data_IF_486192806860
#
_entry.id   IF_486192806860
#
_cell.length_a   1.000
_cell.length_b   1.000
_cell.length_c   1.000
_cell.angle_alpha   90.00
_cell.angle_beta   90.00
_cell.angle_gamma   90.00
#
_symmetry.space_group_name_H-M   'P 1'
#
loop_
_entity.id
_entity.type
_entity.pdbx_description
1 polymer ?
#
# COMPACT_ATOMS: atom_id res chain seq x y z
N UNK A 1 6.25 12.00 -6.14
CA UNK A 1 6.16 10.65 -6.22
C UNK A 1 7.23 10.36 -5.55
N UNK A 2 7.53 9.41 -5.00
CA UNK A 2 8.56 8.43 -4.76
C UNK A 2 8.73 7.20 -4.85
N UNK A 3 9.89 6.50 -5.19
CA UNK A 3 9.95 4.91 -5.38
C UNK A 3 10.93 4.35 -5.01
N UNK A 4 11.00 3.25 -4.05
CA UNK A 4 11.99 2.67 -3.37
C UNK A 4 11.80 1.19 -3.94
N UNK A 5 13.11 0.96 -4.74
CA UNK A 5 13.23 -0.90 -5.02
C UNK A 5 14.06 -1.60 -4.11
N UNK A 6 13.80 -2.60 -3.30
CA UNK A 6 14.24 -3.65 -2.60
C UNK A 6 14.86 -2.90 -1.57
N UNK A 7 13.90 -1.88 -0.81
CA UNK A 7 14.29 -0.88 0.53
C UNK A 7 14.48 -1.96 1.57
N UNK A 8 15.05 -1.12 2.50
CA UNK A 8 15.39 -2.22 3.97
C UNK A 8 14.54 -1.51 4.76
N UNK A 9 14.42 -1.88 6.39
CA UNK A 9 13.35 -1.19 6.86
C UNK A 9 13.66 0.13 7.70
N UNK A 10 14.30 0.56 7.94
CA UNK A 10 14.95 1.88 7.88
C UNK A 10 14.61 2.87 6.77
N UNK A 11 14.55 2.65 5.73
CA UNK A 11 14.20 3.52 4.29
C UNK A 11 12.52 3.69 4.35
N UNK A 12 11.71 2.48 5.12
CA UNK A 12 10.12 2.36 5.36
C UNK A 12 10.34 3.62 6.55
N UNK A 13 10.44 3.52 7.40
CA UNK A 13 10.56 4.25 8.64
C UNK A 13 11.26 5.27 8.65
N UNK A 14 12.11 5.96 7.78
CA UNK A 14 12.38 6.96 7.35
C UNK A 14 11.18 7.78 6.58
N UNK A 15 10.25 6.94 5.42
CA UNK A 15 9.39 7.57 4.70
C UNK A 15 8.58 8.21 5.57
N UNK A 16 8.06 6.98 6.14
CA UNK A 16 6.38 7.06 7.32
C UNK A 16 6.61 8.45 8.35
N UNK A 17 8.21 8.56 8.84
CA UNK A 17 8.34 9.70 9.56
C UNK A 17 8.55 10.65 9.12
N UNK A 18 8.69 11.02 7.39
CA UNK A 18 8.99 11.99 6.70
C UNK A 18 7.60 12.96 6.28
N UNK A 19 6.30 11.57 5.94
CA UNK A 19 5.09 11.90 4.85
C UNK A 19 4.14 11.50 6.39
N UNK A 20 3.26 12.29 6.24
CA UNK A 20 2.01 11.95 6.95
C UNK A 20 1.19 11.33 6.04
N UNK A 21 1.25 10.02 6.09
CA UNK A 21 0.77 8.43 5.27
C UNK A 21 -0.89 8.36 5.77
N UNK A 22 -1.95 8.72 4.41
CA UNK A 22 -3.71 8.56 5.07
C UNK A 22 -3.83 7.24 5.05
N UNK A 23 -3.25 6.94 3.75
CA UNK A 23 -3.43 5.57 3.42
C UNK A 23 -2.44 4.58 2.66
N UNK A 24 -2.57 3.24 3.47
CA UNK A 24 -1.34 2.74 3.20
C UNK A 24 -1.94 1.23 1.98
N UNK A 25 -1.63 0.60 0.97
CA UNK A 25 -1.83 -0.36 -0.12
C UNK A 25 -1.06 -0.87 0.24
N UNK A 26 -1.43 -2.40 0.32
CA UNK A 26 -0.50 -3.82 0.28
C UNK A 26 -0.89 -4.50 -0.91
N UNK A 27 -0.34 -5.11 -1.38
CA UNK A 27 -0.23 -6.50 -2.03
C UNK A 27 0.10 -7.40 -1.84
N UNK A 28 -1.20 -8.10 -0.71
CA UNK A 28 -1.15 -9.22 -0.38
C UNK A 28 -1.82 -10.31 -1.11
N UNK A 29 -1.48 -11.42 -1.78
CA UNK A 29 -1.64 -11.74 -3.27
C UNK A 29 -2.32 -13.42 -2.56
N UNK A 30 -2.84 -13.61 -1.21
CA UNK A 30 -3.73 -14.58 -0.62
C UNK A 30 -2.76 -15.74 -0.39
N UNK A 31 -1.39 -15.76 -0.28
CA UNK A 31 -0.66 -16.86 -0.24
C UNK A 31 -0.01 -16.70 1.31
N UNK A 32 -0.63 -17.35 2.10
CA UNK A 32 0.10 -17.41 3.33
C UNK A 32 1.66 -17.09 4.01
N UNK A 33 2.26 -17.44 2.66
CA UNK A 33 3.60 -17.81 3.04
C UNK A 33 4.39 -16.45 2.14
N UNK A 34 3.57 -15.69 1.54
CA UNK A 34 4.16 -14.56 1.16
C UNK A 34 3.62 -13.17 2.07
N UNK A 35 2.26 -13.56 2.75
CA UNK A 35 1.45 -11.71 3.33
C UNK A 35 1.92 -12.18 4.57
N UNK A 36 2.88 -12.83 5.11
CA UNK A 36 3.29 -12.88 6.53
C UNK A 36 3.58 -11.71 6.78
N UNK A 37 4.92 -11.39 6.21
CA UNK A 37 5.63 -10.03 6.33
C UNK A 37 4.83 -8.26 6.30
N UNK A 38 3.90 -8.43 5.18
CA UNK A 38 3.08 -7.53 5.18
C UNK A 38 1.93 -7.58 5.93
N UNK A 39 1.38 -8.50 6.59
CA UNK A 39 0.00 -9.13 7.52
C UNK A 39 1.21 -8.39 8.91
N UNK A 40 2.03 -8.65 8.71
CA UNK A 40 2.64 -7.89 10.39
C UNK A 40 3.59 -6.88 10.50
N UNK A 41 3.33 -6.23 9.48
CA UNK A 41 4.28 -4.94 8.73
C UNK A 41 2.67 -4.21 9.36
N UNK A 42 1.43 -4.46 8.78
CA UNK A 42 0.00 -3.86 9.07
C UNK A 42 -0.38 -3.77 10.41
N UNK A 43 -0.21 -5.04 11.17
CA UNK A 43 -0.69 -4.93 12.43
C UNK A 43 0.37 -4.47 13.69
N UNK A 44 1.42 -4.00 13.20
CA UNK A 44 2.59 -3.93 14.34
C UNK A 44 2.94 -2.22 13.82
N UNK A 45 3.26 -1.93 12.55
CA UNK A 45 4.05 -0.48 12.46
C UNK A 45 2.73 0.17 12.07
N UNK A 46 2.29 0.16 11.33
CA UNK A 46 0.72 0.88 10.39
C UNK A 46 -0.28 0.79 10.63
N UNK A 47 -0.78 -0.05 11.78
CA UNK A 47 -1.99 -0.19 12.28
C UNK A 47 -3.06 0.67 12.98
N UNK A 48 -2.72 2.07 12.70
CA UNK A 48 -3.14 3.26 12.70
C UNK A 48 -3.69 3.80 11.54
N UNK A 49 -2.83 3.50 10.69
CA UNK A 49 -3.12 4.16 9.18
C UNK A 49 -4.28 3.12 8.12
N UNK A 50 -5.49 3.76 7.74
CA UNK A 50 -6.60 2.73 7.31
C UNK A 50 -5.44 2.45 5.80
N UNK A 51 -6.22 1.19 5.64
CA UNK A 51 -5.32 0.41 4.59
C UNK A 51 -6.53 -0.37 3.58
N UNK A 52 -5.83 -0.51 2.09
CA UNK A 52 -6.73 -1.06 1.19
C UNK A 52 -5.83 -2.30 0.57
N UNK A 53 -6.44 -3.39 0.17
CA UNK A 53 -5.65 -4.23 -0.65
C UNK A 53 -5.94 -4.26 -2.32
N UNK A 54 -5.53 -4.85 -3.41
CA UNK A 54 -5.24 -4.78 -4.62
C UNK A 54 -5.43 -5.45 -5.98
N UNK A 55 -4.77 -6.49 -5.17
CA UNK A 55 -4.29 -7.83 -6.05
C UNK A 55 -5.48 -9.03 -5.80
N UNK A 56 -6.28 -8.87 -5.09
CA UNK A 56 -7.89 -9.45 -5.15
C UNK A 56 -8.51 -8.95 -6.09
N UNK A 57 -8.26 -7.89 -6.87
CA UNK A 57 -8.56 -7.33 -7.72
C UNK A 57 -8.06 -7.83 -9.04
N UNK A 58 -7.21 -8.03 -9.37
CA UNK A 58 -6.05 -7.98 -10.30
C UNK A 58 -5.05 -9.25 -10.82
N UNK A 59 -5.06 -9.76 -9.55
CA UNK A 59 -4.50 -10.91 -9.18
C UNK A 59 -2.67 -10.52 -8.75
N UNK A 60 -1.87 -11.41 -8.99
CA UNK A 60 -0.58 -11.34 -8.36
C UNK A 60 0.28 -11.57 -10.27
N UNK A 61 1.28 -10.76 -10.38
CA UNK A 61 1.57 -10.54 -11.79
C UNK A 61 3.18 -9.18 -11.61
N UNK A 62 3.95 -9.35 -12.17
CA UNK A 62 5.16 -8.63 -11.96
C UNK A 62 5.21 -7.08 -11.53
N UNK A 63 4.02 -6.34 -13.06
CA UNK A 63 3.74 -5.15 -12.85
C UNK A 63 2.11 -5.00 -12.28
N UNK A 64 1.96 -5.67 -11.29
CA UNK A 64 0.87 -4.97 -10.36
C UNK A 64 0.82 -4.12 -9.48
N UNK A 65 1.61 -3.63 -9.23
CA UNK A 65 1.95 -2.65 -8.81
C UNK A 65 1.08 -1.10 -9.28
N UNK A 66 1.54 -1.15 -10.90
CA UNK A 66 0.81 -0.06 -11.93
C UNK A 66 -0.39 0.05 -11.24
N UNK A 67 -1.45 -1.34 -11.37
CA UNK A 67 -2.86 -1.30 -10.93
C UNK A 67 -2.71 -0.08 -9.59
N UNK A 68 -1.98 -0.80 -9.06
CA UNK A 68 -1.96 0.02 -7.62
C UNK A 68 -1.99 1.43 -7.98
N UNK A 69 -0.67 2.06 -8.31
CA UNK A 69 -0.66 2.97 -8.65
C UNK A 69 -1.91 3.87 -9.17
N UNK A 70 -2.29 3.15 -10.08
CA UNK A 70 -3.47 3.62 -11.34
C UNK A 70 -4.69 3.86 -10.44
N UNK A 71 -5.15 2.89 -9.57
CA UNK A 71 -6.27 3.10 -7.85
C UNK A 71 -5.72 4.00 -7.18
N UNK A 72 -4.59 4.02 -7.09
CA UNK A 72 -4.11 5.40 -6.00
C UNK A 72 -4.43 6.74 -6.56
N UNK A 73 -4.08 7.04 -7.54
CA UNK A 73 -4.50 8.20 -8.43
C UNK A 73 -5.66 8.76 -8.74
N UNK A 74 -6.96 7.55 -8.81
CA UNK A 74 -8.25 7.51 -8.63
C UNK A 74 -8.73 8.17 -7.38
N UNK A 75 -8.53 7.05 -6.24
CA UNK A 75 -8.55 8.13 -4.73
C UNK A 75 -8.22 9.18 -4.70
N UNK A 76 -6.76 9.67 -5.04
CA UNK A 76 -6.41 10.72 -4.83
C UNK A 76 -6.96 12.21 -5.43
N UNK A 77 -7.36 11.66 -6.36
CA UNK A 77 -8.07 12.72 -7.79
C UNK A 77 -9.88 12.39 -7.59
N UNK A 78 -10.35 11.65 -7.34
CA UNK A 78 -11.82 11.46 -7.28
C UNK A 78 -12.20 11.50 -5.34
N UNK A 79 -11.19 11.67 -4.50
CA UNK A 79 -11.73 11.61 -2.63
C UNK A 79 -12.70 10.88 -2.53
N UNK A 80 -12.79 9.53 -3.28
CA UNK A 80 -13.27 8.63 -2.56
C UNK A 80 -12.79 7.08 -2.86
N UNK A 81 -12.53 6.56 -1.65
CA UNK A 81 -12.22 5.07 -1.27
C UNK A 81 -13.41 4.12 -1.60
N UNK A 82 -13.00 3.40 -2.44
CA UNK A 82 -13.80 1.99 -2.92
C UNK A 82 -13.72 1.40 -2.02
N UNK A 83 -15.32 0.63 -1.49
CA UNK A 83 -15.10 -0.19 0.26
C UNK A 83 -14.84 -1.86 0.11
N UNK A 84 -14.74 -2.13 -1.57
CA UNK A 84 -14.14 -3.54 -1.79
C UNK A 84 -12.76 -3.91 -1.45
N UNK A 85 -12.12 -2.66 -1.73
CA UNK A 85 -10.45 -2.84 -1.40
C UNK A 85 -10.26 -3.01 0.48
N UNK A 86 -11.12 -2.22 0.99
CA UNK A 86 -11.35 -2.10 2.46
C UNK A 86 -11.09 -3.24 3.69
N UNK A 87 -10.06 -4.12 4.23
CA UNK A 87 -10.11 -5.10 4.80
C UNK A 87 -10.86 -4.79 6.31
N UNK A 88 -10.86 -3.61 6.85
CA UNK A 88 -11.41 -3.91 8.28
C UNK A 88 -12.66 -2.60 8.23
N UNK A 89 -13.41 -2.27 7.08
CA UNK A 89 -14.37 -1.79 6.79
C UNK A 89 -14.01 -0.29 7.02
N UNK A 90 -12.12 0.34 7.52
CA UNK A 90 -12.46 1.46 7.92
C UNK A 90 -12.07 2.39 6.76
N UNK A 91 -12.41 3.37 7.06
CA UNK A 91 -12.38 4.17 5.25
C UNK A 91 -12.19 5.74 5.75
N UNK A 92 -10.73 6.29 4.85
CA UNK A 92 -10.05 7.31 5.40
C UNK A 92 -11.31 8.36 5.03
N UNK A 93 -11.37 9.71 5.61
CA UNK A 93 -12.51 10.98 5.42
C UNK A 93 -11.52 11.57 4.10
N UNK A 94 -10.10 12.06 4.20
CA UNK A 94 -9.33 12.51 3.52
C UNK A 94 -8.26 11.57 2.88
N UNK A 95 -7.33 11.65 1.85
CA UNK A 95 -6.61 11.12 1.76
C UNK A 95 -5.68 11.75 0.78
N UNK A 96 -4.38 12.40 1.26
CA UNK A 96 -3.56 13.69 0.24
C UNK A 96 -1.93 12.11 0.13
N UNK A 97 -2.02 11.64 0.78
CA UNK A 97 -0.89 10.48 0.63
C UNK A 97 -1.44 9.23 1.04
N UNK A 98 -0.53 8.28 0.08
CA UNK A 98 -0.86 6.59 -0.34
C UNK A 98 0.33 6.44 -0.20
N UNK A 99 0.95 5.24 0.43
CA UNK A 99 1.97 4.26 0.46
C UNK A 99 1.51 3.20 -0.44
N UNK A 100 1.70 2.63 -0.91
CA UNK A 100 1.80 1.13 -2.15
C UNK A 100 2.79 0.40 -1.71
N UNK A 101 2.70 -0.51 -0.95
CA UNK A 101 3.91 -1.68 -0.49
C UNK A 101 3.10 -3.32 -0.85
N UNK A 102 4.17 -2.85 -2.27
CA UNK A 102 4.23 -4.32 -2.96
C UNK A 102 5.20 -5.43 -2.43
N UNK A 103 5.10 -6.83 -2.48
CA UNK A 103 6.03 -8.00 -2.33
C UNK A 103 5.80 -8.72 -4.08
N UNK A 104 6.85 -8.94 -4.40
CA UNK A 104 6.71 -9.91 -5.39
C UNK A 104 7.78 -11.50 -4.58
N UNK A 105 6.74 -12.20 -4.56
CA UNK A 105 7.51 -13.89 -4.05
C UNK A 105 8.44 -13.87 -3.25
N UNK A 106 8.05 -12.97 -1.90
CA UNK A 106 8.84 -12.46 -0.87
C UNK A 106 10.01 -11.97 -1.28
N UNK A 107 10.90 -11.78 -2.28
CA UNK A 107 12.33 -11.73 -2.45
C UNK A 107 12.61 -10.48 -2.58
N UNK A 108 11.07 -9.67 -3.25
CA UNK A 108 11.40 -8.36 -3.66
C UNK A 108 10.51 -7.10 -3.16
N UNK A 109 10.35 -6.79 -2.50
CA UNK A 109 9.71 -5.37 -1.74
C UNK A 109 9.71 -4.19 -2.93
N UNK A 110 8.77 -3.54 -2.82
CA UNK A 110 8.84 -2.07 -3.25
C UNK A 110 7.63 -1.27 -3.04
N UNK A 111 8.40 -0.26 -2.78
CA UNK A 111 7.68 1.03 -2.01
C UNK A 111 7.61 2.18 -3.01
N UNK A 112 6.56 2.85 -2.92
CA UNK A 112 5.50 4.00 -4.13
C UNK A 112 5.12 4.84 -3.53
N UNK A 113 5.38 5.67 -2.91
CA UNK A 113 4.94 6.89 -1.98
C UNK A 113 4.07 8.52 -3.49
N UNK A 114 3.08 8.20 -3.15
CA UNK A 114 2.16 8.99 -3.85
C UNK A 114 1.42 10.11 -3.21
N UNK A 115 1.45 11.33 -3.88
CA UNK A 115 0.71 12.26 -3.12
C UNK A 115 0.21 13.25 -3.73
N UNK A 116 -0.74 14.09 -3.64
CA UNK A 116 -1.51 15.25 -3.82
C UNK A 116 0.04 16.35 -4.52
N UNK A 117 -1.01 16.84 -5.64
CA UNK A 117 -0.02 18.36 -5.68
C UNK A 117 -0.20 19.53 -5.33
#
# INVERSE_FOLDING_TARGET
>A
MKTLFRPKMDELEELISNEKIDLVFYGLNGDIRYDKTLADLRETRLKHIPSGYFKHLCGEYDTSSSFALWLATQILKKQVFPKEIAPDKTIPEKVDNILIINNTRNNNYSLIHVSTC
#
